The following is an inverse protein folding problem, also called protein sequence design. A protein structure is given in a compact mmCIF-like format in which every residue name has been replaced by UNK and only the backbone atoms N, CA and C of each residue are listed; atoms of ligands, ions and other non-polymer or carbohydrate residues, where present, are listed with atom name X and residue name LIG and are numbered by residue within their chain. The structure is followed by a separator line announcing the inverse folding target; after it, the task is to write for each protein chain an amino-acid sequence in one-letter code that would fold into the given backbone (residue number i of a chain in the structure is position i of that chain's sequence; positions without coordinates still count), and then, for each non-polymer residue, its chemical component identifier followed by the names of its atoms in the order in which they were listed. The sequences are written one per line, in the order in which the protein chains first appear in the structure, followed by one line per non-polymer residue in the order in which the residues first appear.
data_IF_974137374057
#
_entry.id   IF_974137374057
#
_cell.length_a   1.000
_cell.length_b   1.000
_cell.length_c   1.000
_cell.angle_alpha   90.00
_cell.angle_beta   90.00
_cell.angle_gamma   90.00
#
_symmetry.space_group_name_H-M   'P 1'
#
loop_
_entity.id
_entity.type
_entity.pdbx_description
1 polymer ?
#
# COMPACT_ATOMS: atom_id res chain seq x y z
N UNK A 1 -28.13 8.44 15.49
CA UNK A 1 -26.96 7.02 15.09
C UNK A 1 -28.20 6.73 15.24
N UNK A 2 -29.09 5.61 14.61
CA UNK A 2 -29.64 4.21 14.54
C UNK A 2 -28.86 3.27 14.63
N UNK A 3 -29.04 1.81 15.74
CA UNK A 3 -27.87 0.91 16.51
C UNK A 3 -27.95 0.07 15.50
N UNK A 4 -26.78 -0.55 14.50
CA UNK A 4 -26.73 -1.77 13.62
C UNK A 4 -28.08 -2.80 13.74
N UNK A 5 -28.58 -2.46 15.02
CA UNK A 5 -29.93 -3.83 15.32
C UNK A 5 -31.10 -2.55 14.74
N UNK A 6 -31.27 -1.35 14.49
CA UNK A 6 -32.24 -0.71 14.07
C UNK A 6 -32.10 -0.45 12.43
N UNK A 7 -30.38 -0.75 11.91
CA UNK A 7 -30.34 -0.41 10.64
C UNK A 7 -30.89 -1.78 10.06
N UNK A 8 -30.71 -2.82 10.53
CA UNK A 8 -30.71 -4.49 10.47
C UNK A 8 -32.15 -5.13 10.61
N UNK A 9 -33.09 -4.24 11.23
CA UNK A 9 -34.28 -4.37 11.47
C UNK A 9 -35.10 -3.44 10.45
N UNK A 10 -34.27 -2.40 10.11
CA UNK A 10 -34.84 -1.36 9.02
C UNK A 10 -34.47 -2.26 7.37
N UNK A 11 -33.33 -2.35 7.37
CA UNK A 11 -32.93 -3.53 6.30
C UNK A 11 -33.85 -4.61 5.66
N UNK A 12 -34.03 -5.06 6.80
CA UNK A 12 -35.74 -6.23 6.58
C UNK A 12 -37.06 -5.72 6.56
N UNK A 13 -36.97 -4.83 7.24
CA UNK A 13 -38.43 -3.85 7.38
C UNK A 13 -38.65 -3.02 5.26
N UNK A 14 -37.51 -2.79 4.71
CA UNK A 14 -37.31 -1.98 3.30
C UNK A 14 -37.97 -3.38 2.46
N UNK A 15 -38.06 -4.77 2.29
CA UNK A 15 -38.43 -5.96 1.71
C UNK A 15 -37.47 -6.13 0.54
N UNK A 16 -36.28 -5.89 0.56
CA UNK A 16 -34.84 -6.16 0.36
C UNK A 16 -34.64 -7.93 0.25
N UNK A 17 -35.05 -8.45 1.20
CA UNK A 17 -35.17 -10.05 1.53
C UNK A 17 -36.16 -10.46 1.33
N UNK A 18 -37.19 -10.17 0.37
CA UNK A 18 -38.47 -10.60 0.36
C UNK A 18 -38.83 -11.67 -0.84
N UNK A 19 -38.04 -12.73 -0.76
CA UNK A 19 -38.82 -13.75 -1.57
C UNK A 19 -38.86 -15.18 -0.78
N UNK A 20 -38.17 -15.84 0.10
CA UNK A 20 -38.33 -17.14 0.84
C UNK A 20 -38.66 -17.16 2.23
N UNK A 21 -38.69 -18.46 2.52
CA UNK A 21 -38.92 -18.63 3.87
C UNK A 21 -37.52 -18.71 4.56
N UNK A 22 -36.89 -19.64 3.61
CA UNK A 22 -35.58 -19.45 3.73
C UNK A 22 -34.47 -18.35 4.73
N UNK A 23 -34.95 -17.13 3.77
CA UNK A 23 -34.01 -15.73 4.20
C UNK A 23 -34.92 -15.86 5.57
N UNK A 24 -36.44 -15.39 5.91
CA UNK A 24 -37.07 -15.47 7.12
C UNK A 24 -36.71 -16.19 8.66
N UNK A 25 -36.63 -16.96 7.94
CA UNK A 25 -35.49 -18.05 8.90
C UNK A 25 -33.97 -17.46 9.61
N UNK A 26 -33.18 -17.31 8.77
CA UNK A 26 -31.96 -16.72 8.64
C UNK A 26 -31.73 -15.32 9.53
N UNK A 27 -32.87 -14.27 8.69
CA UNK A 27 -32.74 -13.11 9.47
C UNK A 27 -33.21 -13.34 11.04
N UNK A 28 -34.13 -14.16 11.25
CA UNK A 28 -34.37 -14.98 12.74
C UNK A 28 -33.22 -15.24 13.75
N UNK A 29 -32.40 -15.73 12.71
CA UNK A 29 -31.32 -16.59 13.27
C UNK A 29 -30.40 -15.55 13.60
N UNK A 30 -30.04 -14.80 12.95
CA UNK A 30 -29.53 -13.82 13.07
C UNK A 30 -30.03 -12.73 14.20
N UNK A 31 -31.26 -12.12 14.25
CA UNK A 31 -31.86 -12.09 15.01
C UNK A 31 -31.55 -12.67 16.45
N UNK A 32 -31.99 -14.06 16.38
CA UNK A 32 -31.98 -14.93 17.91
C UNK A 32 -29.98 -14.87 18.13
N UNK A 33 -29.31 -15.01 17.46
CA UNK A 33 -27.85 -14.70 17.46
C UNK A 33 -27.70 -13.26 17.99
N UNK A 34 -27.68 -12.29 17.77
CA UNK A 34 -27.77 -11.01 18.97
C UNK A 34 -28.67 -11.51 20.23
N UNK A 35 -29.14 -12.25 20.23
CA UNK A 35 -29.81 -12.44 22.17
C UNK A 35 -28.51 -13.65 22.31
N UNK A 36 -27.48 -13.94 21.71
CA UNK A 36 -26.06 -14.74 22.64
C UNK A 36 -25.73 -13.46 23.00
N UNK A 37 -25.03 -13.68 24.38
CA UNK A 37 -24.51 -12.27 24.78
C UNK A 37 -22.76 -12.35 23.83
N UNK A 38 -22.06 -13.26 23.76
CA UNK A 38 -21.10 -12.80 22.92
C UNK A 38 -21.27 -12.35 21.83
N UNK A 39 -22.18 -12.07 20.84
CA UNK A 39 -22.50 -11.30 19.98
C UNK A 39 -22.92 -10.01 20.02
N UNK A 40 -23.84 -9.78 20.92
CA UNK A 40 -24.58 -8.69 21.44
C UNK A 40 -22.95 -7.66 21.76
N UNK A 41 -22.02 -8.25 22.97
CA UNK A 41 -21.16 -7.43 23.29
C UNK A 41 -20.04 -6.96 22.36
N UNK A 42 -20.22 -7.56 21.00
CA UNK A 42 -19.57 -7.19 19.84
C UNK A 42 -19.45 -6.43 19.14
N UNK A 43 -21.05 -5.50 19.14
CA UNK A 43 -21.32 -4.06 18.63
C UNK A 43 -21.72 -3.41 19.63
N UNK A 44 -21.08 -3.27 20.62
CA UNK A 44 -21.53 -2.48 22.22
C UNK A 44 -20.10 -1.24 22.63
N UNK A 45 -18.92 -1.61 21.38
CA UNK A 45 -17.92 -1.09 22.26
C UNK A 45 -17.05 0.12 21.47
N UNK A 46 -17.77 1.25 22.56
CA UNK A 46 -17.21 2.80 22.66
C UNK A 46 -16.73 3.48 21.38
N UNK A 47 -17.58 4.88 21.49
CA UNK A 47 -17.50 5.89 20.27
C UNK A 47 -15.95 6.74 20.20
N UNK A 48 -15.11 5.94 20.41
CA UNK A 48 -13.92 6.75 20.83
C UNK A 48 -12.56 6.00 20.75
N UNK A 49 -11.76 5.64 19.36
CA UNK A 49 -10.54 5.50 18.96
C UNK A 49 -10.70 4.46 18.04
N UNK A 50 -9.78 4.75 16.57
CA UNK A 50 -8.99 4.14 15.64
C UNK A 50 -9.75 2.46 15.76
N UNK A 51 -10.74 1.60 15.96
CA UNK A 51 -10.88 0.45 16.32
C UNK A 51 -11.34 -0.24 15.00
N UNK A 52 -11.52 0.39 13.23
CA UNK A 52 -11.56 -0.96 12.43
C UNK A 52 -10.75 -2.03 12.01
N UNK A 53 -9.56 -2.07 12.10
CA UNK A 53 -8.60 -2.96 12.76
C UNK A 53 -9.20 -4.09 13.64
N UNK A 54 -9.80 -3.56 14.73
CA UNK A 54 -10.01 -5.03 15.73
C UNK A 54 -11.35 -5.37 15.23
N UNK A 55 -12.25 -4.96 14.37
CA UNK A 55 -13.95 -5.49 13.71
C UNK A 55 -13.66 -6.78 12.99
N UNK A 56 -12.50 -6.72 12.24
CA UNK A 56 -12.07 -7.69 11.07
C UNK A 56 -11.82 -9.14 11.89
N UNK A 57 -11.51 -9.68 12.55
CA UNK A 57 -10.44 -10.70 13.18
C UNK A 57 -11.81 -11.55 13.41
N UNK A 58 -12.93 -10.59 14.29
CA UNK A 58 -13.58 -10.52 15.43
C UNK A 58 -14.84 -11.23 14.02
N UNK A 59 -15.37 -10.49 13.46
CA UNK A 59 -16.16 -10.40 12.52
C UNK A 59 -15.88 -11.98 11.58
N UNK A 60 -14.33 -12.60 11.34
CA UNK A 60 -14.41 -13.87 10.86
C UNK A 60 -14.74 -14.59 12.26
N UNK A 61 -14.52 -15.01 13.26
CA UNK A 61 -14.59 -15.37 13.84
C UNK A 61 -16.49 -15.68 14.34
N UNK A 62 -17.29 -14.79 14.42
CA UNK A 62 -18.45 -14.75 13.50
C UNK A 62 -18.84 -15.64 12.55
N UNK A 63 -18.76 -14.75 11.65
CA UNK A 63 -18.73 -15.94 10.33
C UNK A 63 -18.44 -17.35 10.39
N UNK A 64 -17.02 -17.51 10.87
CA UNK A 64 -16.97 -18.62 11.41
C UNK A 64 -18.15 -19.72 12.10
N UNK A 65 -18.37 -19.15 13.24
CA UNK A 65 -19.34 -19.61 14.01
C UNK A 65 -20.83 -20.24 13.42
N UNK A 66 -21.10 -19.00 12.18
CA UNK A 66 -22.01 -18.84 11.53
C UNK A 66 -22.29 -20.06 10.63
N UNK A 67 -21.05 -20.33 10.04
CA UNK A 67 -21.18 -21.25 9.20
C UNK A 67 -20.80 -23.05 9.97
N UNK A 68 -20.24 -23.23 11.42
CA UNK A 68 -20.63 -23.70 11.92
C UNK A 68 -22.26 -24.67 12.33
N UNK A 69 -23.28 -23.53 12.12
CA UNK A 69 -24.63 -23.77 12.28
C UNK A 69 -25.11 -24.15 11.14
N UNK A 70 -24.83 -24.40 10.48
CA UNK A 70 -25.46 -25.48 9.10
C UNK A 70 -25.38 -24.83 7.43
N UNK A 71 -26.15 -25.37 6.70
CA UNK A 71 -26.14 -25.65 5.45
C UNK A 71 -26.11 -23.81 4.47
N UNK A 72 -26.38 -22.50 5.29
CA UNK A 72 -26.91 -21.26 4.62
C UNK A 72 -25.95 -20.48 5.34
N UNK A 73 -25.34 -21.03 6.34
CA UNK A 73 -24.21 -20.27 7.29
C UNK A 73 -23.36 -19.48 5.90
N UNK A 74 -22.84 -19.91 5.32
CA UNK A 74 -22.01 -19.59 4.23
C UNK A 74 -22.95 -17.62 3.51
N UNK A 75 -23.75 -18.50 3.18
CA UNK A 75 -24.53 -17.11 2.53
C UNK A 75 -24.54 -15.92 3.15
N UNK A 76 -25.11 -16.27 4.70
CA UNK A 76 -25.54 -15.43 5.62
C UNK A 76 -23.83 -14.49 5.94
N UNK A 77 -23.31 -15.25 5.96
CA UNK A 77 -21.88 -14.43 6.39
C UNK A 77 -21.86 -13.73 4.99
N UNK A 78 -21.77 -13.90 4.02
CA UNK A 78 -21.65 -13.26 2.87
C UNK A 78 -22.50 -11.37 2.80
N UNK A 79 -23.93 -12.21 3.21
CA UNK A 79 -24.59 -10.79 3.29
C UNK A 79 -24.29 -10.01 4.66
N UNK A 80 -23.72 -11.00 5.73
CA UNK A 80 -22.95 -10.05 6.68
C UNK A 80 -21.94 -8.84 6.46
N UNK A 81 -21.22 -9.57 5.58
CA UNK A 81 -19.90 -8.82 4.87
C UNK A 81 -20.19 -7.36 3.92
N UNK A 82 -21.66 -7.63 2.66
CA UNK A 82 -22.30 -6.65 2.40
C UNK A 82 -22.90 -5.58 2.65
N UNK A 83 -23.08 -5.70 4.08
CA UNK A 83 -23.37 -4.65 5.20
C UNK A 83 -22.44 -4.02 5.91
N UNK A 84 -21.22 -4.73 6.26
CA UNK A 84 -20.03 -4.21 6.73
C UNK A 84 -19.10 -3.31 5.33
N UNK A 85 -19.33 -3.82 4.20
CA UNK A 85 -18.60 -3.37 3.38
C UNK A 85 -19.49 -1.80 2.83
N UNK A 86 -21.16 -1.78 2.59
CA UNK A 86 -21.66 -0.34 2.92
C UNK A 86 -21.02 0.37 3.74
N UNK A 87 -20.27 0.26 4.74
CA UNK A 87 -19.94 1.27 6.09
C UNK A 87 -18.89 2.20 5.36
N UNK A 88 -18.85 3.30 5.18
CA UNK A 88 -18.23 4.19 4.74
C UNK A 88 -16.20 3.96 5.23
N UNK A 89 -16.33 3.28 6.23
CA UNK A 89 -14.73 3.64 7.21
C UNK A 89 -14.52 1.77 7.68
N UNK A 90 -13.65 1.51 6.47
CA UNK A 90 -12.73 0.61 6.14
C UNK A 90 -12.82 -0.64 5.32
N UNK A 91 -13.36 -0.34 4.13
CA UNK A 91 -13.43 -1.34 2.66
C UNK A 91 -11.98 -2.46 2.65
N UNK A 92 -10.76 -2.25 2.59
CA UNK A 92 -9.90 -2.92 1.90
C UNK A 92 -9.58 -3.93 2.64
N UNK A 93 -9.55 -3.80 3.98
CA UNK A 93 -9.94 -5.04 5.03
C UNK A 93 -10.53 -5.78 5.26
N UNK A 94 -12.21 -5.62 4.89
CA UNK A 94 -13.20 -6.20 4.90
C UNK A 94 -13.55 -7.32 3.83
N UNK A 95 -12.25 -6.88 2.54
CA UNK A 95 -12.88 -7.27 1.43
C UNK A 95 -11.52 -8.38 1.00
N UNK A 96 -11.02 -8.23 1.96
CA UNK A 96 -10.32 -9.68 2.34
C UNK A 96 -10.83 -10.31 2.80
N UNK A 97 -11.61 -9.91 3.66
CA UNK A 97 -12.23 -11.27 4.66
C UNK A 97 -13.20 -11.57 3.87
N UNK A 98 -14.06 -11.09 3.03
CA UNK A 98 -14.84 -11.21 2.12
C UNK A 98 -14.28 -12.87 1.07
N UNK A 99 -12.66 -12.42 0.82
CA UNK A 99 -12.18 -13.36 0.17
C UNK A 99 -11.99 -14.61 0.66
N UNK A 100 -11.59 -13.94 2.05
CA UNK A 100 -11.18 -15.78 2.97
C UNK A 100 -12.60 -16.39 3.46
N UNK A 101 -13.73 -15.80 3.21
CA UNK A 101 -15.09 -16.51 3.92
C UNK A 101 -15.40 -16.98 2.24
N UNK A 102 -15.05 -16.43 1.13
CA UNK A 102 -15.48 -17.31 -0.42
C UNK A 102 -14.49 -18.40 -0.36
N UNK A 103 -13.15 -18.48 -0.31
CA UNK A 103 -12.16 -19.70 -0.06
C UNK A 103 -12.82 -20.62 0.98
N UNK A 104 -13.35 -20.64 1.88
CA UNK A 104 -13.36 -21.29 3.12
C UNK A 104 -14.73 -22.35 2.52
N UNK A 105 -15.41 -21.87 1.64
CA UNK A 105 -16.91 -22.20 1.53
C UNK A 105 -17.24 -22.14 -0.45
N UNK A 106 -16.91 -23.59 -0.79
CA UNK A 106 -16.96 -23.79 -2.08
C UNK A 106 -18.93 -23.22 -2.30
N UNK A 107 -19.07 -22.81 -3.53
CA UNK A 107 -19.94 -22.29 -3.74
C UNK A 107 -20.37 -20.92 -3.77
N UNK A 108 -19.45 -20.11 -3.47
CA UNK A 108 -20.23 -18.86 -2.81
C UNK A 108 -18.69 -17.74 -3.04
N UNK A 109 -18.04 -18.37 -4.16
CA UNK A 109 -16.85 -17.61 -4.95
C UNK A 109 -17.90 -16.87 -5.70
N UNK A 110 -18.77 -17.09 -6.45
CA UNK A 110 -19.36 -16.26 -7.75
C UNK A 110 -19.60 -14.61 -7.07
N UNK A 111 -20.60 -14.51 -5.49
CA UNK A 111 -20.94 -13.84 -5.10
C UNK A 111 -19.94 -12.94 -4.43
N UNK A 112 -18.95 -13.76 -3.90
CA UNK A 112 -17.98 -12.86 -3.46
C UNK A 112 -17.13 -12.01 -4.58
N UNK A 113 -16.69 -12.79 -5.75
CA UNK A 113 -16.12 -12.02 -6.99
C UNK A 113 -17.02 -11.12 -7.11
N UNK A 114 -18.38 -11.08 -7.03
CA UNK A 114 -19.46 -9.79 -7.73
C UNK A 114 -19.04 -8.72 -6.54
N UNK A 115 -19.46 -9.14 -5.52
CA UNK A 115 -18.75 -7.65 -4.28
C UNK A 115 -17.34 -7.37 -4.47
N UNK A 116 -16.33 -7.82 -4.87
CA UNK A 116 -14.98 -7.68 -4.86
C UNK A 116 -15.06 -6.58 -6.45
N UNK A 117 -16.36 -7.29 -7.68
CA UNK A 117 -15.26 -6.64 -9.14
C UNK A 117 -15.42 -5.21 -9.34
N UNK A 118 -15.47 -4.37 -8.29
CA UNK A 118 -15.47 -2.73 -8.27
C UNK A 118 -14.43 -2.26 -7.60
N UNK A 119 -13.69 -3.30 -7.04
CA UNK A 119 -12.74 -2.47 -5.71
C UNK A 119 -11.01 -2.80 -6.37
N UNK A 120 -10.27 -0.96 -6.69
CA UNK A 120 -9.16 -1.21 -7.15
C UNK A 120 -8.48 -1.86 -5.71
N UNK A 121 -8.26 -1.97 -4.61
CA UNK A 121 -7.57 -1.90 -3.64
C UNK A 121 -7.99 -3.39 -2.70
N UNK A 122 -7.33 -4.42 -2.61
CA UNK A 122 -7.86 -5.65 -1.63
C UNK A 122 -6.09 -5.56 -0.74
N UNK A 123 -6.78 -5.85 0.41
CA UNK A 123 -5.68 -6.31 1.39
C UNK A 123 -5.85 -7.83 2.14
N UNK A 124 -4.63 -8.41 2.00
CA UNK A 124 -5.21 -10.40 2.20
C UNK A 124 -5.38 -10.18 3.35
N UNK A 125 -6.40 -11.35 4.48
CA UNK A 125 -6.26 -10.71 5.89
C UNK A 125 -5.05 -12.27 6.53
N UNK A 126 -4.65 -12.18 7.42
CA UNK A 126 -4.04 -12.97 8.33
C UNK A 126 -2.34 -13.80 7.40
N UNK A 127 -1.64 -14.23 8.12
CA UNK A 127 -0.75 -15.55 7.97
C UNK A 127 -1.49 -16.18 6.81
N UNK A 128 -1.54 -16.73 5.82
CA UNK A 128 -1.60 -17.33 4.79
C UNK A 128 -0.75 -18.27 3.88
N UNK A 129 -0.62 -19.37 3.33
CA UNK A 129 0.46 -19.97 2.32
C UNK A 129 0.70 -19.66 0.93
N UNK A 130 -0.83 -19.68 0.93
CA UNK A 130 -1.02 -19.06 -0.57
C UNK A 130 -1.96 -18.21 -1.24
N UNK A 131 -1.80 -17.09 -2.22
CA UNK A 131 -2.53 -16.30 -2.68
C UNK A 131 -4.15 -17.23 -2.65
N UNK A 132 -5.30 -16.18 -2.48
CA UNK A 132 -6.52 -16.92 -3.12
C UNK A 132 -6.51 -17.12 -4.52
N UNK A 133 -7.31 -18.19 -4.69
CA UNK A 133 -7.51 -18.39 -6.31
C UNK A 133 -8.43 -17.81 -7.20
N UNK A 134 -8.64 -16.70 -8.32
CA UNK A 134 -9.85 -15.75 -8.93
C UNK A 134 -9.15 -14.31 -8.76
N UNK A 135 -8.19 -14.01 -7.91
CA UNK A 135 -7.47 -12.61 -7.53
C UNK A 135 -7.62 -12.15 -9.49
N UNK A 136 -6.84 -13.25 -10.48
CA UNK A 136 -7.21 -12.65 -11.99
C UNK A 136 -8.83 -12.21 -12.32
N UNK A 137 -9.80 -12.77 -11.63
CA UNK A 137 -11.05 -12.12 -11.97
C UNK A 137 -11.30 -10.71 -11.44
N UNK A 138 -10.62 -10.19 -10.36
CA UNK A 138 -10.73 -8.85 -10.08
C UNK A 138 -10.01 -7.60 -10.89
N UNK A 139 -10.98 -7.24 -12.38
CA UNK A 139 -10.51 -6.40 -13.05
C UNK A 139 -10.34 -5.06 -12.77
N UNK A 140 -10.98 -4.40 -11.35
CA UNK A 140 -10.87 -3.57 -11.27
C UNK A 140 -9.38 -3.18 -10.45
N UNK A 141 -8.72 -4.79 -9.87
CA UNK A 141 -7.95 -4.23 -8.60
C UNK A 141 -6.99 -3.87 -9.55
N UNK A 142 -5.95 -2.76 -8.34
CA UNK A 142 -4.53 -2.04 -9.16
C UNK A 142 -3.64 -2.15 -7.88
N UNK A 143 -4.06 -2.37 -6.85
CA UNK A 143 -3.23 -2.73 -5.46
C UNK A 143 -3.74 -3.92 -4.45
N UNK A 144 -2.89 -4.80 -4.08
CA UNK A 144 -3.15 -6.13 -3.51
C UNK A 144 -1.55 -5.84 -2.61
N UNK A 145 -2.19 -6.09 -1.39
CA UNK A 145 -1.43 -6.08 0.45
C UNK A 145 -1.81 -7.13 0.76
N UNK A 146 -0.42 -7.93 0.89
CA UNK A 146 0.17 -9.15 0.85
C UNK A 146 0.80 -9.10 2.73
N UNK A 147 -0.11 -9.94 2.97
CA UNK A 147 0.33 -10.09 4.99
C UNK A 147 1.92 -10.66 4.61
N UNK A 148 2.01 -10.62 6.03
CA UNK A 148 3.51 -11.58 6.33
C UNK A 148 3.25 -13.20 6.70
N UNK A 149 4.51 -13.56 5.96
CA UNK A 149 4.40 -15.29 5.95
C UNK A 149 3.91 -15.98 4.90
N UNK A 150 3.00 -15.04 3.70
CA UNK A 150 2.93 -15.64 2.85
C UNK A 150 3.27 -16.26 1.66
N UNK A 151 4.37 -15.78 1.55
CA UNK A 151 4.92 -15.56 0.49
C UNK A 151 6.15 -16.39 0.49
N UNK A 152 6.36 -17.86 0.62
CA UNK A 152 7.81 -18.61 0.86
C UNK A 152 8.59 -19.51 -0.56
N UNK A 153 7.53 -19.62 -1.44
CA UNK A 153 7.66 -20.51 -2.81
C UNK A 153 6.79 -19.88 -3.57
N UNK A 154 7.43 -20.09 -5.22
CA UNK A 154 6.50 -19.63 -5.98
C UNK A 154 5.58 -19.87 -6.21
N UNK A 155 4.72 -21.16 -5.93
CA UNK A 155 3.50 -21.16 -6.17
C UNK A 155 2.65 -21.00 -5.60
N UNK A 156 2.65 -20.18 -4.17
CA UNK A 156 2.01 -19.28 -3.31
C UNK A 156 1.53 -18.48 -4.38
N UNK A 157 2.34 -17.87 -5.09
CA UNK A 157 1.58 -16.56 -5.92
C UNK A 157 1.54 -16.62 -7.10
N UNK A 158 1.33 -17.92 -7.85
CA UNK A 158 0.78 -17.89 -9.05
C UNK A 158 0.33 -17.70 -9.53
N UNK A 159 -0.76 -16.94 -8.74
CA UNK A 159 -2.00 -15.69 -9.30
C UNK A 159 -1.87 -14.91 -9.61
N UNK A 160 -1.15 -14.02 -9.09
CA UNK A 160 0.03 -13.16 -9.68
C UNK A 160 -0.19 -12.51 -11.15
N UNK A 161 0.54 -13.81 -11.36
CA UNK A 161 0.89 -14.16 -13.08
C UNK A 161 -0.21 -14.29 -13.84
N UNK A 162 -1.21 -14.13 -13.39
CA UNK A 162 -2.51 -14.58 -13.75
C UNK A 162 -3.55 -13.34 -13.91
N UNK A 163 -2.99 -12.40 -13.12
CA UNK A 163 -3.58 -10.98 -13.31
C UNK A 163 -3.53 -10.18 -14.52
N UNK A 164 -4.53 -10.10 -15.36
CA UNK A 164 -4.53 -9.69 -16.56
C UNK A 164 -4.57 -8.12 -16.56
N UNK A 165 -3.95 -7.50 -15.71
CA UNK A 165 -3.56 -5.84 -15.65
C UNK A 165 -1.82 -5.89 -15.02
N UNK A 166 -1.57 -4.81 -14.72
CA UNK A 166 -0.61 -4.27 -14.41
C UNK A 166 -1.15 -3.75 -12.38
N UNK A 167 -0.51 -4.45 -11.83
CA UNK A 167 -0.62 -4.17 -10.15
C UNK A 167 0.50 -3.57 -8.87
N UNK A 168 0.45 -2.83 -8.05
CA UNK A 168 0.41 -2.56 -6.82
C UNK A 168 0.67 -3.82 -6.22
N UNK A 169 1.59 -4.12 -5.77
CA UNK A 169 2.03 -5.32 -4.75
C UNK A 169 2.78 -4.27 -3.59
N UNK A 170 1.69 -4.67 -2.76
CA UNK A 170 2.56 -4.08 -1.08
C UNK A 170 3.37 -5.24 -0.54
N UNK A 171 3.93 -5.97 0.10
CA UNK A 171 4.49 -6.73 1.21
C UNK A 171 4.87 -6.42 2.27
N UNK A 172 4.45 -7.12 3.30
CA UNK A 172 4.64 -7.05 4.64
C UNK A 172 5.83 -8.03 5.07
N UNK A 173 6.29 -8.34 5.29
CA UNK A 173 7.49 -9.08 5.05
C UNK A 173 9.04 -8.96 5.95
N UNK A 174 9.55 -9.12 6.99
CA UNK A 174 10.70 -9.33 7.35
C UNK A 174 11.69 -9.55 6.35
N UNK A 175 11.23 -10.79 5.91
CA UNK A 175 12.60 -11.07 5.01
C UNK A 175 11.46 -11.97 3.31
N UNK A 176 12.03 -11.44 2.55
CA UNK A 176 11.55 -11.10 1.08
C UNK A 176 12.54 -12.20 0.06
N UNK A 177 12.07 -13.21 -0.29
CA UNK A 177 13.60 -13.37 -1.90
C UNK A 177 12.22 -13.37 -3.01
N UNK A 178 12.84 -11.98 -3.55
CA UNK A 178 12.01 -11.40 -4.30
C UNK A 178 12.23 -12.36 -5.97
N UNK A 179 12.97 -13.61 -5.74
CA UNK A 179 13.17 -14.67 -6.90
C UNK A 179 12.57 -15.72 -7.09
N UNK A 180 11.50 -15.47 -5.81
CA UNK A 180 10.04 -16.02 -6.19
C UNK A 180 8.69 -15.11 -7.06
N UNK A 181 8.98 -14.28 -7.54
CA UNK A 181 8.01 -13.06 -7.79
C UNK A 181 8.47 -13.40 -9.45
N UNK A 182 9.39 -13.75 -9.85
CA UNK A 182 9.81 -14.01 -11.61
C UNK A 182 8.72 -14.10 -12.52
N UNK A 183 8.02 -15.25 -12.01
CA UNK A 183 6.81 -15.50 -13.28
C UNK A 183 5.81 -14.45 -13.00
N UNK A 184 5.77 -13.62 -11.61
CA UNK A 184 4.31 -12.50 -11.74
C UNK A 184 4.73 -11.08 -12.43
N UNK A 185 7.08 -11.08 -12.42
CA UNK A 185 7.50 -9.40 -12.71
C UNK A 185 6.71 -8.71 -13.80
N UNK A 186 6.03 -9.28 -14.71
CA UNK A 186 5.62 -8.94 -16.15
C UNK A 186 4.51 -8.25 -15.75
N UNK A 187 3.55 -8.61 -14.52
CA UNK A 187 2.46 -7.72 -14.32
C UNK A 187 2.56 -6.65 -12.50
N UNK A 188 3.66 -6.76 -12.54
CA UNK A 188 4.13 -5.63 -11.32
C UNK A 188 4.70 -4.46 -11.79
N UNK A 189 3.80 -3.65 -11.38
CA UNK A 189 3.78 -2.11 -11.71
C UNK A 189 4.15 -1.12 -10.89
N UNK A 190 4.14 -1.61 -9.46
CA UNK A 190 4.79 -1.14 -8.58
C UNK A 190 5.06 -1.94 -7.30
N UNK A 191 6.26 -2.21 -6.62
CA UNK A 191 6.84 -2.97 -5.27
C UNK A 191 6.91 -2.19 -4.10
N UNK A 192 6.11 -2.74 -3.08
CA UNK A 192 5.94 -1.66 -1.42
C UNK A 192 6.37 -2.58 -0.82
N UNK A 193 7.73 -2.29 -0.21
CA UNK A 193 8.14 -3.42 0.94
C UNK A 193 7.67 -2.46 2.43
N UNK A 194 6.92 -3.24 3.11
CA UNK A 194 6.28 -2.37 4.32
C UNK A 194 7.41 -3.60 5.09
N UNK A 195 7.27 -2.85 7.00
CA UNK A 195 8.12 -3.69 8.02
C UNK A 195 9.32 -3.52 8.00
N UNK A 196 9.52 -2.92 9.29
CA UNK A 196 10.49 -2.29 9.99
C UNK A 196 11.85 -3.33 9.50
N UNK A 197 12.79 -3.06 8.99
CA UNK A 197 14.16 -3.48 8.25
C UNK A 197 14.19 -4.90 8.01
N UNK A 198 13.61 -4.94 6.86
CA UNK A 198 13.87 -6.32 5.73
C UNK A 198 15.00 -6.48 5.68
N UNK A 199 15.50 -7.74 5.40
CA UNK A 199 16.55 -8.74 5.16
C UNK A 199 17.33 -8.58 3.96
N UNK A 200 16.36 -7.93 2.87
CA UNK A 200 16.44 -7.81 1.81
C UNK A 200 18.01 -6.95 1.49
N UNK A 201 18.81 -7.60 0.98
CA UNK A 201 19.79 -6.92 0.61
C UNK A 201 20.17 -7.00 -1.58
N UNK A 202 19.81 -7.79 -1.88
CA UNK A 202 19.82 -8.38 -2.83
C UNK A 202 18.88 -7.43 -4.18
N UNK A 203 18.64 -6.69 -4.66
CA UNK A 203 17.62 -6.45 -5.54
C UNK A 203 17.81 -6.94 -7.56
N UNK A 204 18.78 -7.93 -7.28
CA UNK A 204 18.88 -8.43 -8.49
C UNK A 204 17.70 -9.00 -9.41
N UNK A 205 17.00 -10.06 -8.47
CA UNK A 205 15.86 -10.79 -8.89
C UNK A 205 14.53 -9.16 -9.53
N UNK A 206 15.17 -8.01 -9.15
CA UNK A 206 14.32 -7.04 -10.11
C UNK A 206 14.56 -6.67 -11.49
N UNK A 207 15.67 -7.28 -12.05
CA UNK A 207 16.09 -6.69 -13.36
C UNK A 207 15.25 -7.87 -14.36
N UNK A 208 14.90 -6.87 -15.31
CA UNK A 208 13.87 -6.84 -15.96
C UNK A 208 12.14 -7.12 -15.91
N UNK A 209 11.79 -6.51 -14.34
CA UNK A 209 10.53 -6.34 -14.44
C UNK A 209 9.70 -4.73 -14.97
N UNK A 210 10.09 -5.24 -16.42
CA UNK A 210 9.68 -4.15 -17.35
C UNK A 210 8.39 -3.29 -17.20
N UNK A 211 7.40 -3.17 -16.20
CA UNK A 211 6.51 -2.90 -16.02
C UNK A 211 6.90 -1.68 -14.70
N UNK A 212 7.79 -2.39 -13.77
CA UNK A 212 8.12 -2.00 -12.38
C UNK A 212 8.35 -0.48 -12.81
N UNK A 213 7.15 0.65 -12.24
CA UNK A 213 7.41 1.93 -12.21
C UNK A 213 7.76 2.18 -10.96
N UNK A 214 7.10 2.00 -10.25
CA UNK A 214 7.04 2.97 -8.82
C UNK A 214 7.98 1.79 -7.48
N UNK A 215 8.65 1.76 -6.99
CA UNK A 215 9.65 0.76 -6.13
C UNK A 215 10.04 1.49 -4.77
N UNK A 216 9.52 1.19 -4.01
CA UNK A 216 9.87 1.53 -2.26
C UNK A 216 10.88 0.43 -1.84
N UNK A 217 11.84 0.85 -1.17
CA UNK A 217 13.07 -0.29 -0.78
C UNK A 217 13.22 0.76 0.51
N UNK A 218 12.92 1.08 0.95
CA UNK A 218 13.01 1.75 2.73
C UNK A 218 12.96 0.35 3.55
N UNK A 219 13.77 1.59 4.33
CA UNK A 219 14.76 -0.11 5.21
C UNK A 219 14.48 -0.93 5.00
N UNK A 220 15.76 -1.45 4.07
CA UNK A 220 15.27 -2.57 3.41
C UNK A 220 17.36 -2.66 4.24
N UNK A 221 18.22 -3.48 3.38
CA UNK A 221 19.54 -3.96 3.06
C UNK A 221 20.53 -3.48 1.95
N UNK A 222 19.68 -3.09 1.16
CA UNK A 222 20.45 -2.93 -0.21
C UNK A 222 21.23 -1.43 -0.31
N UNK A 223 22.35 -1.80 -0.96
CA UNK A 223 23.43 -1.19 -0.89
C UNK A 223 23.53 -0.97 -2.64
N UNK A 224 22.99 -1.56 -3.88
CA UNK A 224 23.37 -1.29 -4.88
C UNK A 224 22.38 -1.41 -5.50
N UNK A 225 22.03 -0.10 -6.30
CA UNK A 225 21.39 0.25 -7.25
C UNK A 225 21.36 -0.48 -8.74
N UNK A 226 22.60 -0.72 -9.27
CA UNK A 226 23.15 -1.59 -10.49
C UNK A 226 22.08 -2.24 -11.31
N UNK A 227 21.70 -3.52 -10.30
CA UNK A 227 20.81 -4.01 -10.96
C UNK A 227 18.90 -3.78 -11.34
N UNK A 228 18.93 -2.36 -10.45
CA UNK A 228 17.83 -1.90 -11.12
C UNK A 228 17.24 -0.89 -12.51
N UNK A 229 19.04 -0.62 -12.92
CA UNK A 229 19.21 0.13 -14.16
C UNK A 229 18.34 -0.62 -15.10
N UNK A 230 17.88 0.10 -16.24
CA UNK A 230 17.08 -0.09 -17.28
C UNK A 230 15.34 -0.60 -16.90
N UNK A 231 14.78 -0.34 -15.35
CA UNK A 231 13.78 0.14 -15.11
C UNK A 231 13.31 0.93 -15.22
N UNK A 232 11.55 0.85 -15.81
CA UNK A 232 11.29 2.29 -15.66
C UNK A 232 10.39 2.94 -14.97
N UNK A 233 11.62 3.39 -13.98
CA UNK A 233 11.07 3.65 -12.70
C UNK A 233 10.45 5.02 -12.70
N UNK A 234 9.43 5.30 -11.96
CA UNK A 234 8.95 7.22 -11.91
C UNK A 234 8.91 7.48 -10.70
N UNK A 235 8.63 6.47 -9.55
CA UNK A 235 9.34 6.63 -7.85
C UNK A 235 10.14 5.91 -7.34
N UNK A 236 10.94 6.34 -7.06
CA UNK A 236 12.25 5.46 -5.96
C UNK A 236 12.08 5.94 -4.83
N UNK A 237 11.57 4.91 -3.59
CA UNK A 237 12.78 5.59 -2.44
C UNK A 237 13.08 4.44 -1.84
N UNK A 238 14.12 4.59 -1.81
CA UNK A 238 15.65 3.60 -0.98
C UNK A 238 16.30 4.33 0.44
N UNK A 239 15.43 5.17 1.12
CA UNK A 239 15.18 5.58 2.37
C UNK A 239 15.52 4.56 3.42
N UNK A 240 16.55 5.14 4.37
CA UNK A 240 16.85 3.91 5.42
C UNK A 240 17.72 2.60 4.97
N UNK A 241 18.43 2.56 3.73
CA UNK A 241 19.26 1.87 2.97
C UNK A 241 20.69 2.21 3.56
N UNK A 242 21.64 0.72 2.93
CA UNK A 242 22.77 1.16 2.40
C UNK A 242 23.65 1.28 1.47
N UNK A 243 22.72 2.56 0.79
CA UNK A 243 23.23 2.56 -0.86
C UNK A 243 24.11 4.08 -0.12
N UNK A 244 25.54 3.69 -1.02
CA UNK A 244 26.63 4.81 -1.44
C UNK A 244 26.81 5.23 -2.37
N UNK A 245 26.80 4.53 -3.54
CA UNK A 245 26.45 5.25 -4.50
C UNK A 245 25.47 5.04 -5.39
N UNK A 246 25.34 6.88 -6.02
CA UNK A 246 24.17 7.12 -6.41
C UNK A 246 24.00 7.39 -7.72
N UNK A 247 25.29 7.18 -8.54
CA UNK A 247 25.74 7.13 -9.96
C UNK A 247 24.74 6.19 -10.92
N UNK A 248 23.96 5.07 -10.54
CA UNK A 248 23.18 4.64 -11.04
C UNK A 248 21.85 5.48 -11.24
N UNK A 249 21.26 6.01 -10.76
CA UNK A 249 20.02 7.34 -10.67
C UNK A 249 20.14 8.00 -12.04
N UNK A 250 21.35 8.43 -12.87
CA UNK A 250 21.81 8.73 -14.16
C UNK A 250 20.78 7.49 -15.03
N UNK A 251 20.09 6.78 -14.52
CA UNK A 251 19.37 5.55 -15.36
C UNK A 251 17.91 6.00 -15.77
N UNK A 252 17.37 6.88 -14.58
CA UNK A 252 15.70 7.49 -14.61
C UNK A 252 15.70 8.83 -15.08
N UNK A 253 15.90 9.30 -15.95
CA UNK A 253 15.91 10.90 -16.21
C UNK A 253 14.57 10.87 -15.94
N UNK A 254 13.61 10.22 -16.18
CA UNK A 254 11.90 10.36 -15.51
C UNK A 254 11.47 10.16 -14.70
N UNK A 255 12.59 10.19 -13.09
CA UNK A 255 12.08 9.99 -12.01
C UNK A 255 11.17 11.71 -11.62
N UNK A 256 10.59 10.95 -10.98
CA UNK A 256 9.36 12.18 -10.32
C UNK A 256 9.76 11.94 -8.72
N UNK A 257 9.82 11.15 -8.49
CA UNK A 257 9.57 11.13 -6.68
C UNK A 257 10.96 10.05 -6.44
N UNK A 258 11.54 10.58 -5.38
CA UNK A 258 13.19 10.21 -5.05
C UNK A 258 13.41 10.38 -3.72
N UNK A 259 12.98 9.19 -2.89
CA UNK A 259 13.49 8.99 -1.35
C UNK A 259 14.65 8.64 -1.24
N UNK A 260 15.71 9.45 -0.52
CA UNK A 260 17.37 9.01 -0.01
C UNK A 260 17.04 9.51 1.45
N UNK A 261 16.10 9.41 2.11
CA UNK A 261 16.44 9.81 3.43
C UNK A 261 17.27 9.02 4.55
N UNK A 262 18.45 9.32 5.25
CA UNK A 262 19.31 8.60 5.51
C UNK A 262 19.46 7.35 5.16
N UNK A 263 20.74 7.66 3.94
CA UNK A 263 20.99 6.90 3.02
C UNK A 263 22.80 7.40 3.59
N UNK A 264 24.01 6.48 3.40
CA UNK A 264 25.04 7.09 3.73
C UNK A 264 26.07 7.69 2.22
N UNK A 265 25.44 7.94 1.04
CA UNK A 265 25.73 8.16 -0.02
C UNK A 265 26.20 9.44 1.01
N UNK A 266 27.33 10.00 0.19
CA UNK A 266 27.83 11.34 0.25
C UNK A 266 28.22 12.47 -0.78
N UNK A 267 28.27 11.37 -2.39
CA UNK A 267 28.43 12.08 -3.50
C UNK A 267 26.91 12.20 -3.60
N UNK A 268 26.32 13.50 -4.00
CA UNK A 268 25.26 13.65 -4.68
C UNK A 268 24.86 14.37 -6.11
N UNK A 269 25.70 13.75 -6.70
CA UNK A 269 26.25 14.61 -8.09
C UNK A 269 25.44 13.84 -9.05
N UNK A 270 25.08 12.57 -9.08
CA UNK A 270 24.24 12.04 -9.99
C UNK A 270 22.67 12.66 -10.03
N UNK A 271 22.25 12.98 -8.92
CA UNK A 271 21.12 13.98 -8.96
C UNK A 271 20.82 15.48 -9.92
N UNK A 272 22.06 16.04 -10.47
CA UNK A 272 21.84 16.95 -11.26
C UNK A 272 21.20 16.65 -12.50
N UNK A 273 21.02 15.88 -13.26
CA UNK A 273 20.44 15.09 -14.51
C UNK A 273 18.84 14.99 -14.61
N UNK A 274 18.51 14.55 -13.05
CA UNK A 274 17.13 14.27 -12.89
C UNK A 274 15.92 15.28 -12.67
N UNK A 275 15.62 16.09 -14.31
CA UNK A 275 15.40 17.54 -14.63
C UNK A 275 13.64 16.85 -14.74
N UNK A 276 13.37 15.73 -14.71
CA UNK A 276 11.97 15.59 -14.16
C UNK A 276 11.55 15.75 -12.63
N UNK A 277 12.51 15.28 -12.10
CA UNK A 277 12.08 15.24 -10.45
C UNK A 277 11.38 16.61 -9.98
N UNK A 278 10.11 15.90 -9.36
CA UNK A 278 8.90 16.85 -8.12
C UNK A 278 9.14 16.88 -6.63
N UNK A 279 9.86 15.68 -6.60
CA UNK A 279 9.47 15.72 -5.05
C UNK A 279 10.78 14.43 -4.84
N UNK A 280 11.75 15.01 -3.67
CA UNK A 280 12.94 14.91 -3.22
C UNK A 280 13.07 15.08 -1.78
N UNK A 281 13.41 14.02 -0.82
CA UNK A 281 13.55 13.82 0.47
C UNK A 281 15.23 13.44 -0.03
N UNK A 282 15.98 14.34 0.76
CA UNK A 282 17.58 14.82 1.45
C UNK A 282 17.57 14.19 3.00
N UNK A 283 16.61 13.83 3.66
CA UNK A 283 16.68 14.13 5.23
C UNK A 283 17.69 13.60 5.76
N UNK A 284 18.22 13.66 6.69
CA UNK A 284 19.34 13.29 7.47
C UNK A 284 21.39 12.39 6.57
N UNK A 285 20.85 13.51 5.30
CA UNK A 285 22.17 12.72 4.54
C UNK A 285 23.05 14.09 4.67
N UNK A 286 24.29 13.50 4.46
CA UNK A 286 25.40 14.14 4.69
C UNK A 286 25.61 15.41 3.50
N UNK A 287 24.45 15.47 2.62
CA UNK A 287 24.12 16.81 1.45
C UNK A 287 25.36 17.89 1.98
N UNK A 288 25.64 18.78 1.43
CA UNK A 288 26.01 19.93 1.75
C UNK A 288 26.05 21.06 0.72
N UNK A 289 26.29 21.33 -0.81
CA UNK A 289 26.60 21.52 -1.68
C UNK A 289 24.95 21.51 -2.31
N UNK A 290 24.16 22.31 -2.25
CA UNK A 290 22.88 22.15 -3.00
C UNK A 290 23.12 22.50 -4.39
N UNK A 291 23.91 23.55 -5.04
CA UNK A 291 24.12 23.66 -6.42
C UNK A 291 23.92 22.47 -7.68
N UNK A 292 23.87 21.53 -6.94
CA UNK A 292 23.29 20.43 -7.92
C UNK A 292 22.56 20.15 -8.33
N UNK A 293 20.89 20.75 -7.10
CA UNK A 293 19.58 21.01 -7.60
C UNK A 293 19.20 22.24 -8.08
N UNK A 294 19.91 22.76 -8.76
CA UNK A 294 19.48 24.23 -9.90
C UNK A 294 19.03 23.79 -11.09
N UNK A 295 19.61 22.33 -11.91
CA UNK A 295 19.22 21.53 -12.86
C UNK A 295 17.54 21.17 -13.07
N UNK A 296 16.86 20.86 -11.16
CA UNK A 296 15.33 20.74 -11.15
C UNK A 296 14.78 21.18 -11.31
N UNK A 297 14.63 22.01 -12.71
CA UNK A 297 13.72 23.01 -12.88
C UNK A 297 11.97 22.66 -12.73
N UNK A 298 11.61 21.00 -12.15
CA UNK A 298 10.35 20.52 -11.97
C UNK A 298 9.99 20.54 -10.42
N UNK A 299 11.10 20.73 -9.47
CA UNK A 299 10.86 20.76 -8.56
C UNK A 299 9.85 21.00 -7.58
N UNK A 300 9.46 20.71 -7.01
CA UNK A 300 8.56 20.92 -5.90
C UNK A 300 7.95 20.93 -4.50
N UNK A 301 9.15 19.91 -4.18
CA UNK A 301 8.90 19.58 -2.50
C UNK A 301 10.19 19.19 -2.53
N UNK A 302 10.98 19.58 -1.61
CA UNK A 302 12.27 19.23 -0.94
C UNK A 302 12.72 19.18 0.43
N UNK A 303 12.85 18.34 0.58
CA UNK A 303 12.64 17.80 2.25
C UNK A 303 14.37 17.93 2.59
N UNK A 304 14.81 18.65 3.69
CA UNK A 304 16.47 18.57 3.97
C UNK A 304 16.93 18.94 5.35
N UNK A 305 15.93 18.54 6.01
CA UNK A 305 16.06 18.22 7.62
C UNK A 305 17.17 17.21 7.76
N UNK A 306 17.81 17.44 9.20
CA UNK A 306 18.92 16.69 9.78
C UNK A 306 20.14 16.59 8.92
N UNK A 307 20.12 17.71 7.59
CA UNK A 307 21.63 17.88 6.77
C UNK A 307 22.22 18.58 7.00
N UNK A 308 23.90 18.61 6.85
CA UNK A 308 24.52 20.13 7.26
C UNK A 308 24.63 20.93 6.20
N UNK A 309 23.43 21.33 5.59
CA UNK A 309 23.10 22.41 4.84
C UNK A 309 22.91 24.20 5.93
N UNK A 310 23.61 24.68 5.65
CA UNK A 310 24.02 25.93 6.50
C UNK A 310 22.88 26.80 5.45
N UNK A 311 22.94 27.25 4.43
CA UNK A 311 22.38 28.33 3.45
C UNK A 311 21.51 27.56 2.30
N UNK A 312 20.11 27.81 2.41
CA UNK A 312 19.08 27.51 0.91
C UNK A 312 19.47 28.65 -0.15
N UNK A 313 19.77 29.68 0.32
CA UNK A 313 20.03 31.01 -0.67
C UNK A 313 21.10 31.30 -1.52
N UNK A 314 22.05 31.15 -1.40
CA UNK A 314 22.92 30.96 -2.57
C UNK A 314 22.93 30.11 -3.39
N UNK A 315 22.88 28.44 -3.23
CA UNK A 315 22.56 27.66 -4.10
C UNK A 315 21.67 27.67 -4.98
N UNK A 316 20.16 28.20 -4.59
CA UNK A 316 18.78 28.12 -5.13
C UNK A 316 18.35 29.14 -5.68
N UNK A 317 18.56 30.40 -5.09
CA UNK A 317 18.25 31.53 -5.79
C UNK A 317 19.16 32.37 -6.30
N UNK A 318 20.42 31.94 -5.69
CA UNK A 318 21.60 33.35 -6.10
C UNK A 318 22.24 34.14 -5.31
N UNK A 319 23.54 34.84 -5.34
CA UNK A 319 23.94 35.88 -3.89
C UNK A 319 22.87 37.27 -4.19
N UNK A 320 22.42 38.07 -3.07
CA UNK A 320 21.58 39.10 -3.32
C UNK A 320 22.37 40.03 -4.43
N UNK A 321 21.97 40.68 -5.48
CA UNK A 321 22.82 41.62 -6.23
C UNK A 321 23.09 42.81 -5.30
N UNK A 322 24.48 43.09 -5.11
CA UNK A 322 25.00 44.00 -4.26
C UNK A 322 24.68 45.20 -4.92
N UNK A 323 23.67 45.66 -4.53
CA UNK A 323 23.08 47.74 -4.45
C UNK A 323 23.96 48.27 -4.83
N UNK A 324 24.91 48.97 -6.05
CA UNK A 324 26.13 49.61 -5.81
C UNK A 324 25.86 50.98 -5.06
N UNK A 325 26.12 51.02 -3.74
CA UNK A 325 25.80 52.47 -2.94
C UNK A 325 26.86 53.31 -3.68
N UNK A 326 26.60 53.84 -4.58
CA UNK A 326 27.13 55.15 -5.27
C UNK A 326 27.31 56.29 -4.48
N UNK A 327 28.18 56.29 -3.73
CA UNK A 327 28.39 57.31 -2.82
C UNK A 327 29.58 58.16 -3.35
N UNK A 328 28.64 58.98 -3.82
CA UNK A 328 29.61 60.30 -4.49
C UNK A 328 30.10 61.21 -3.48
N UNK A 329 31.45 61.84 -3.37
CA UNK A 329 32.28 62.51 -2.69
C UNK A 329 31.76 64.22 -2.75
N UNK A 330 30.80 64.18 -1.50
CA UNK A 330 30.43 65.80 -1.96
C UNK A 330 32.63 66.36 -1.67
N UNK A 331 32.93 67.13 -2.49
CA UNK A 331 33.81 68.19 -2.50
C UNK A 331 33.75 69.32 -1.07
N UNK A 332 34.62 70.05 -0.72
CA UNK A 332 34.59 70.92 0.35
C UNK A 332 34.48 72.30 0.04
N UNK A 333 33.90 72.80 0.72
CA UNK A 333 33.34 74.43 1.17
C UNK A 333 34.03 74.71 2.51
#
# INVERSE_FOLDING_TARGET
MTTLAEQLSDLLATGLFAADAAERKLARAALSAHANPAVAAFFTTDKRNYHTIQAGPKLVKVAKEFVALGADGPRFALSLLEVFLAAPQSHAYLLGEVLHVALAFPGTEPDAFALLAGEDEVYLPGPRKTLPPGLSRLRALRRLRVPEGTIKRADHIAELAQIPQPIQLELWVKDVDLSLFAAAAHNISGLFLRGSYSGLTDASPLRGWRNLSVLNLESTGVSDLGPLQGLPLTELTVSETQVTDLAPLASWPGLRWLGLRRVPAKDFSALAGLTALQHLDLGFTAVRDLRLLQGLTALRSLFLWGTPVESLWEPLVGPPSKRSTSTTPSGPT
#
